data_IF_137576296086
#
_entry.id   IF_137576296086
#
_cell.length_a   1.000
_cell.length_b   1.000
_cell.length_c   1.000
_cell.angle_alpha   90.00
_cell.angle_beta   90.00
_cell.angle_gamma   90.00
#
_symmetry.space_group_name_H-M   'P 1'
#
loop_
_entity.id
_entity.type
_entity.pdbx_description
1 polymer ?
#
# COMPACT_ATOMS: atom_id res chain seq x y z
N UNK A 1 -8.15 42.62 -13.66
CA UNK A 1 -7.76 41.35 -13.77
C UNK A 1 -8.32 40.74 -13.93
N UNK A 2 -8.67 40.00 -15.23
CA UNK A 2 -9.22 38.64 -15.13
C UNK A 2 -9.43 37.82 -14.27
N UNK A 3 -10.13 36.86 -13.45
CA UNK A 3 -10.20 35.73 -12.86
C UNK A 3 -9.24 34.90 -13.53
N UNK A 4 -9.66 34.13 -14.66
CA UNK A 4 -8.58 33.23 -15.37
C UNK A 4 -7.28 33.59 -14.54
N UNK A 5 -6.56 34.97 -15.42
CA UNK A 5 -5.55 35.21 -15.02
C UNK A 5 -4.47 35.28 -13.74
N UNK A 6 -5.78 35.25 -12.22
CA UNK A 6 -5.56 35.23 -11.49
C UNK A 6 -5.11 33.65 -10.84
N UNK A 7 -6.06 32.48 -11.80
CA UNK A 7 -6.15 31.23 -11.40
C UNK A 7 -4.55 30.78 -11.78
N UNK A 8 -4.77 31.23 -13.25
CA UNK A 8 -3.06 30.76 -14.09
C UNK A 8 -1.80 31.44 -13.46
N UNK A 9 -2.08 32.39 -12.25
CA UNK A 9 -0.90 32.63 -11.36
C UNK A 9 -0.62 31.99 -10.41
N UNK A 10 -1.62 31.58 -9.55
CA UNK A 10 -1.80 30.78 -8.34
C UNK A 10 -1.41 29.79 -8.32
N UNK A 11 -2.16 28.73 -9.66
CA UNK A 11 -1.30 27.49 -10.51
C UNK A 11 0.20 27.67 -10.78
N UNK A 12 0.54 28.37 -11.18
CA UNK A 12 1.72 28.51 -11.74
C UNK A 12 3.49 28.47 -10.66
N UNK A 13 2.78 29.10 -9.39
CA UNK A 13 2.91 29.11 -7.79
C UNK A 13 2.88 28.33 -7.38
N UNK A 14 1.85 27.65 -7.09
CA UNK A 14 1.74 26.53 -6.42
C UNK A 14 2.52 25.36 -7.39
N UNK A 15 2.42 25.34 -8.96
CA UNK A 15 3.83 24.23 -9.24
C UNK A 15 4.85 24.40 -8.98
N UNK A 16 5.19 25.37 -9.08
CA UNK A 16 6.77 26.06 -8.62
C UNK A 16 7.21 25.79 -7.60
N UNK A 17 6.27 25.68 -6.22
CA UNK A 17 6.82 25.68 -5.07
C UNK A 17 6.57 24.14 -4.87
N UNK A 18 5.67 23.37 -5.30
CA UNK A 18 5.68 21.87 -5.09
C UNK A 18 7.13 21.31 -6.20
N UNK A 19 7.28 21.95 -7.20
CA UNK A 19 8.38 21.28 -7.58
C UNK A 19 9.87 21.79 -6.99
N UNK A 20 9.99 23.08 -6.11
CA UNK A 20 10.84 23.14 -5.49
C UNK A 20 10.94 22.19 -4.16
N UNK A 21 9.75 22.19 -3.75
CA UNK A 21 9.37 20.96 -2.20
C UNK A 21 10.10 19.96 -2.82
N UNK A 22 9.63 18.88 -3.98
CA UNK A 22 10.33 18.20 -4.63
C UNK A 22 11.47 17.66 -4.63
N UNK A 23 12.04 18.97 -5.14
CA UNK A 23 13.74 19.13 -5.44
C UNK A 23 14.76 18.68 -3.87
N UNK A 24 13.94 19.69 -3.28
CA UNK A 24 14.32 19.77 -1.64
C UNK A 24 14.85 18.20 -1.47
N UNK A 25 13.40 17.83 -1.44
CA UNK A 25 13.21 16.45 -0.67
C UNK A 25 14.29 15.29 -1.47
N UNK A 26 14.54 14.98 -2.81
CA UNK A 26 15.06 14.33 -3.42
C UNK A 26 16.55 14.55 -3.20
N UNK A 27 17.34 16.25 -2.86
CA UNK A 27 18.61 16.63 -2.48
C UNK A 27 19.07 15.92 -1.54
N UNK A 28 18.19 15.92 -0.42
CA UNK A 28 18.38 15.26 1.02
C UNK A 28 18.19 13.54 0.92
N UNK A 29 17.42 13.34 0.35
CA UNK A 29 17.72 11.56 0.00
C UNK A 29 18.49 11.61 -0.70
N UNK A 30 18.73 12.25 -1.48
CA UNK A 30 19.73 12.08 -2.19
C UNK A 30 21.50 11.94 -1.92
N UNK A 31 21.64 12.79 -1.13
CA UNK A 31 22.94 13.08 -0.05
C UNK A 31 22.97 11.97 1.21
N UNK A 32 21.45 11.54 1.57
CA UNK A 32 21.87 10.84 2.73
C UNK A 32 22.21 9.25 2.06
N UNK A 33 21.31 9.06 1.01
CA UNK A 33 22.28 7.67 0.28
C UNK A 33 23.13 7.57 -0.19
N UNK A 34 23.65 8.75 -1.07
CA UNK A 34 25.50 8.66 -0.83
C UNK A 34 26.21 8.61 0.57
N UNK A 35 25.69 9.24 1.17
CA UNK A 35 26.70 8.74 2.66
C UNK A 35 26.78 8.28 3.10
N UNK A 36 25.37 7.04 2.68
CA UNK A 36 25.27 5.93 3.24
C UNK A 36 25.76 4.72 2.38
N UNK A 37 26.22 5.15 0.74
CA UNK A 37 26.70 4.23 -0.03
C UNK A 37 28.06 4.62 0.01
N UNK A 38 28.90 5.61 0.21
CA UNK A 38 29.85 5.79 0.66
C UNK A 38 30.85 4.96 1.85
N UNK A 39 30.40 5.78 3.05
CA UNK A 39 30.72 4.94 3.99
C UNK A 39 30.35 3.31 4.42
N UNK A 40 29.03 2.86 3.47
CA UNK A 40 28.61 1.04 3.41
C UNK A 40 29.53 0.34 2.47
N UNK A 41 30.29 0.96 1.02
CA UNK A 41 30.38 0.51 0.75
C UNK A 41 31.74 -0.35 0.73
N UNK A 42 32.65 0.95 1.75
CA UNK A 42 34.27 0.70 2.56
C UNK A 42 34.19 -0.48 3.66
N UNK A 43 32.96 -0.59 4.39
CA UNK A 43 32.71 -1.91 5.20
C UNK A 43 32.41 -3.04 4.85
N UNK A 44 31.68 -3.46 3.18
CA UNK A 44 31.68 -4.84 2.67
C UNK A 44 32.40 -5.62 2.49
N UNK A 45 32.72 -6.57 3.31
CA UNK A 45 33.37 -7.64 3.26
C UNK A 45 32.97 -8.80 3.01
N UNK A 46 33.67 -9.80 2.54
CA UNK A 46 32.71 -11.04 2.75
C UNK A 46 32.55 -11.81 3.77
N UNK A 47 33.62 -11.60 5.15
CA UNK A 47 33.57 -11.81 6.45
C UNK A 47 32.55 -11.26 7.09
N UNK A 48 31.82 -10.34 6.90
CA UNK A 48 30.64 -9.69 6.88
C UNK A 48 29.50 -10.87 7.09
N UNK A 49 29.43 -11.41 6.19
CA UNK A 49 28.37 -12.15 6.09
C UNK A 49 28.40 -13.39 6.23
N UNK A 50 29.46 -13.73 6.70
CA UNK A 50 30.43 -15.24 7.27
C UNK A 50 30.27 -15.40 8.78
N UNK A 51 31.16 -14.23 8.99
CA UNK A 51 31.41 -14.49 10.75
C UNK A 51 30.13 -13.93 11.58
N UNK A 52 30.17 -14.20 13.14
CA UNK A 52 29.46 -13.71 14.06
C UNK A 52 30.14 -12.34 14.55
N UNK A 53 28.66 -11.84 15.14
CA UNK A 53 28.50 -10.70 15.54
C UNK A 53 29.95 -10.80 16.91
N UNK A 54 30.89 -10.12 16.62
CA UNK A 54 31.82 -10.11 17.75
C UNK A 54 31.61 -9.21 18.84
N UNK A 55 32.04 -8.79 20.27
CA UNK A 55 31.93 -7.85 21.34
C UNK A 55 32.40 -6.49 20.52
N UNK A 56 32.28 -5.26 21.68
CA UNK A 56 32.32 -4.18 20.93
C UNK A 56 34.15 -3.86 20.90
N UNK A 57 34.34 -2.96 19.52
CA UNK A 57 35.50 -3.41 19.22
C UNK A 57 36.15 -3.93 18.47
N UNK A 58 35.95 -5.47 18.43
CA UNK A 58 36.80 -6.57 17.24
C UNK A 58 36.34 -6.54 15.76
N UNK A 59 36.80 -6.60 15.18
CA UNK A 59 36.59 -7.26 13.81
C UNK A 59 35.88 -8.35 13.86
N UNK A 60 34.30 -8.20 12.95
CA UNK A 60 33.40 -9.82 12.86
C UNK A 60 32.57 -9.14 11.95
N UNK A 61 31.45 -9.75 11.99
CA UNK A 61 30.32 -10.13 10.68
C UNK A 61 28.63 -9.44 11.38
N UNK A 62 28.08 -9.97 10.53
CA UNK A 62 26.54 -9.62 11.08
C UNK A 62 25.79 -11.02 11.10
N UNK A 63 26.32 -12.13 10.74
CA UNK A 63 25.33 -13.20 10.31
C UNK A 63 24.30 -13.54 11.07
N UNK A 64 24.88 -13.57 13.05
CA UNK A 64 23.86 -13.51 13.41
C UNK A 64 22.52 -12.54 13.64
N UNK A 65 22.91 -11.00 13.34
CA UNK A 65 21.96 -10.00 12.93
C UNK A 65 20.64 -10.31 11.62
N UNK A 66 21.25 -10.86 10.96
CA UNK A 66 20.65 -11.38 9.58
C UNK A 66 19.66 -12.54 9.68
N UNK A 67 20.49 -13.72 10.31
CA UNK A 67 19.43 -14.54 10.50
C UNK A 67 18.71 -14.54 11.21
N UNK A 68 18.81 -13.81 12.56
CA UNK A 68 17.75 -13.09 13.28
C UNK A 68 16.51 -12.68 12.76
N UNK A 69 17.29 -11.44 12.13
CA UNK A 69 16.04 -10.62 11.60
C UNK A 69 15.53 -11.26 10.52
N UNK A 70 15.69 -12.36 9.65
CA UNK A 70 14.65 -13.68 8.47
C UNK A 70 14.38 -14.18 9.01
N UNK A 71 14.42 -15.10 10.19
CA UNK A 71 13.52 -15.53 11.14
C UNK A 71 12.48 -14.71 12.06
N UNK A 72 13.16 -13.84 13.10
CA UNK A 72 11.86 -13.06 13.47
C UNK A 72 10.85 -12.60 12.16
N UNK A 73 11.09 -12.24 11.44
CA UNK A 73 10.43 -11.24 10.31
C UNK A 73 9.71 -12.75 9.35
N UNK A 74 9.71 -13.58 9.47
CA UNK A 74 9.33 -14.88 8.61
C UNK A 74 8.20 -15.66 9.59
N UNK A 75 8.44 -15.24 10.85
CA UNK A 75 7.21 -16.17 11.99
C UNK A 75 6.70 -14.52 12.18
N UNK A 76 7.01 -13.76 11.96
CA UNK A 76 6.19 -12.70 12.36
C UNK A 76 5.05 -12.42 11.12
N UNK A 77 5.23 -12.79 9.63
CA UNK A 77 4.94 -12.72 8.74
C UNK A 77 3.34 -13.94 8.64
N UNK A 78 4.30 -14.79 9.01
CA UNK A 78 3.36 -15.96 8.73
C UNK A 78 2.49 -16.16 10.05
N UNK A 79 2.64 -15.67 11.11
CA UNK A 79 1.02 -15.52 12.07
C UNK A 79 0.74 -14.39 11.43
N UNK A 80 0.83 -12.97 11.03
CA UNK A 80 0.25 -11.51 10.99
C UNK A 80 -0.42 -11.82 9.85
N UNK A 81 0.28 -12.82 8.39
CA UNK A 81 -0.24 -12.88 7.54
C UNK A 81 -1.15 -12.76 7.24
N UNK A 82 -1.99 -14.12 7.58
CA UNK A 82 -2.96 -15.19 7.52
C UNK A 82 -4.47 -14.79 8.45
N UNK A 83 -3.93 -13.95 9.68
CA UNK A 83 -4.78 -13.36 10.45
C UNK A 83 -5.43 -11.94 9.88
N UNK A 84 -4.44 -11.08 9.34
CA UNK A 84 -4.70 -9.96 8.53
C UNK A 84 -5.76 -9.73 7.56
N UNK A 85 -5.33 -11.29 6.56
CA UNK A 85 -6.09 -11.47 5.18
C UNK A 85 -7.02 -12.60 5.68
N UNK A 86 -7.19 -13.04 6.42
CA UNK A 86 -8.61 -13.47 6.60
C UNK A 86 -9.79 -11.87 7.68
N UNK A 87 -9.07 -11.33 8.85
CA UNK A 87 -10.57 -10.17 9.07
C UNK A 87 -10.30 -9.37 7.82
N UNK A 88 -9.24 -9.17 6.90
CA UNK A 88 -9.52 -8.69 5.90
C UNK A 88 -10.66 -8.71 4.25
N UNK A 89 -10.53 -9.99 4.65
CA UNK A 89 -11.54 -10.48 3.75
C UNK A 89 -12.96 -10.50 4.50
N UNK A 90 -12.98 -10.95 5.54
CA UNK A 90 -14.38 -10.59 6.81
C UNK A 90 -14.68 -9.54 6.42
N UNK A 91 -13.99 -8.40 6.35
CA UNK A 91 -14.04 -6.69 6.00
C UNK A 91 -15.14 -6.14 4.86
N UNK A 92 -14.29 -6.53 4.06
CA UNK A 92 -14.34 -6.65 2.38
C UNK A 92 -15.72 -7.08 2.04
N UNK A 93 -16.10 -8.70 2.55
CA UNK A 93 -17.19 -9.22 2.05
C UNK A 93 -18.54 -9.35 3.26
N UNK A 94 -18.19 -9.85 4.20
CA UNK A 94 -19.29 -9.55 5.45
C UNK A 94 -19.21 -8.06 5.99
N UNK A 95 -18.47 -7.41 5.88
CA UNK A 95 -18.79 -6.10 6.97
C UNK A 95 -19.18 -4.84 6.33
N UNK A 96 -19.80 -5.01 5.16
CA UNK A 96 -20.28 -3.86 4.50
C UNK A 96 -21.42 -2.74 5.53
N UNK A 97 -21.92 -3.91 6.21
CA UNK A 97 -23.03 -3.22 6.96
C UNK A 97 -23.36 -3.66 8.60
N UNK A 98 -22.11 -4.40 8.82
CA UNK A 98 -22.18 -4.55 10.35
C UNK A 98 -21.49 -3.60 10.88
N UNK A 99 -22.37 -3.33 12.14
CA UNK A 99 -21.48 -2.08 13.17
C UNK A 99 -19.74 -2.31 13.65
N UNK A 100 -20.04 -4.05 13.69
CA UNK A 100 -18.81 -4.83 14.44
C UNK A 100 -17.51 -4.15 13.32
N UNK A 101 -17.87 -4.63 11.66
CA UNK A 101 -17.00 -4.15 10.83
C UNK A 101 -16.12 -2.56 11.30
N UNK A 102 -17.25 -1.71 11.61
CA UNK A 102 -17.28 -0.54 12.03
C UNK A 102 -16.05 0.04 12.92
N UNK A 103 -16.32 -0.67 14.17
CA UNK A 103 -15.45 -0.71 15.37
C UNK A 103 -13.86 -1.78 14.83
N UNK A 104 -14.30 -2.46 14.35
CA UNK A 104 -12.94 -3.33 13.43
C UNK A 104 -12.12 -2.47 12.64
N UNK A 105 -12.46 -1.24 11.77
CA UNK A 105 -12.00 -0.64 11.11
C UNK A 105 -11.30 0.27 11.95
N UNK A 106 -12.19 0.86 13.06
CA UNK A 106 -11.29 2.14 13.45
C UNK A 106 -10.25 1.07 14.36
N UNK A 107 -10.20 0.18 14.99
CA UNK A 107 -9.23 -0.30 15.63
C UNK A 107 -7.98 -0.52 14.76
N UNK A 108 -8.12 -0.96 13.57
CA UNK A 108 -7.12 -1.24 12.86
C UNK A 108 -6.70 0.28 12.72
N UNK A 109 -7.45 1.09 12.16
CA UNK A 109 -6.55 2.56 11.82
C UNK A 109 -6.20 3.67 13.47
N UNK A 110 -6.43 3.43 14.58
CA UNK A 110 -6.07 3.44 15.55
C UNK A 110 -4.68 2.22 15.63
N UNK A 111 -4.37 1.46 15.10
CA UNK A 111 -3.26 0.80 15.42
C UNK A 111 -2.08 0.78 14.68
N UNK A 112 -2.67 1.32 12.97
CA UNK A 112 -1.99 2.10 12.11
C UNK A 112 -1.39 3.09 12.14
N UNK A 113 -2.01 4.28 13.26
CA UNK A 113 -1.64 5.82 13.85
C UNK A 113 -0.39 5.29 14.88
N UNK A 114 -0.67 3.89 15.56
CA UNK A 114 0.64 3.63 16.33
C UNK A 114 2.17 3.84 15.93
N UNK A 115 2.78 4.50 16.78
CA UNK A 115 4.19 4.53 16.57
C UNK A 115 4.69 3.20 17.35
N UNK A 116 5.08 2.44 16.21
CA UNK A 116 5.93 0.74 16.52
C UNK A 116 6.61 0.78 17.53
N UNK A 117 7.09 1.94 18.00
CA UNK A 117 8.17 1.72 19.67
C UNK A 117 7.08 1.59 20.20
N UNK A 118 6.07 2.14 20.85
CA UNK A 118 4.84 1.67 21.87
C UNK A 118 4.26 0.44 21.62
N UNK A 119 4.64 0.12 20.38
CA UNK A 119 3.95 -1.67 20.36
C UNK A 119 4.86 -2.56 20.46
N UNK A 120 6.34 -2.26 20.30
CA UNK A 120 7.63 -2.98 20.48
C UNK A 120 7.71 -2.72 22.36
N UNK A 121 7.88 -1.57 23.03
CA UNK A 121 7.50 -1.64 24.27
C UNK A 121 6.17 -2.42 25.25
N UNK A 122 5.49 -2.56 24.44
CA UNK A 122 3.94 -3.00 25.48
C UNK A 122 4.42 -4.48 24.99
N UNK A 123 4.98 -5.25 23.82
CA UNK A 123 5.15 -6.40 23.52
C UNK A 123 6.48 -6.84 24.30
N UNK A 124 7.30 -6.13 24.80
CA UNK A 124 8.63 -5.95 25.84
C UNK A 124 8.16 -6.75 27.26
N UNK A 125 7.08 -5.40 27.78
CA UNK A 125 6.45 -5.35 29.08
C UNK A 125 5.84 -6.65 29.24
N UNK A 126 4.82 -7.30 28.05
CA UNK A 126 3.36 -8.31 28.13
C UNK A 126 4.93 -9.85 28.22
N UNK A 127 5.94 -9.77 27.29
CA UNK A 127 6.52 -10.67 27.29
C UNK A 127 7.76 -11.21 27.60
N UNK A 128 8.88 -10.56 27.21
CA UNK A 128 10.00 -10.18 27.78
C UNK A 128 10.33 -10.19 29.01
N UNK A 129 9.83 -9.35 29.89
CA UNK A 129 9.47 -8.60 31.50
C UNK A 129 8.99 -10.42 32.55
N UNK A 130 8.35 -11.13 31.43
CA UNK A 130 7.69 -12.16 32.26
C UNK A 130 8.17 -13.44 31.98
N UNK A 131 8.68 -13.82 30.91
CA UNK A 131 9.78 -14.42 30.99
C UNK A 131 11.14 -14.60 31.42
N UNK A 132 11.82 -13.17 31.87
CA UNK A 132 13.14 -13.25 32.31
C UNK A 132 13.87 -13.23 31.05
N UNK A 133 13.90 -13.18 29.94
CA UNK A 133 14.91 -13.42 29.18
C UNK A 133 14.30 -12.81 27.73
N UNK A 134 15.23 -12.21 26.89
CA UNK A 134 15.15 -12.16 25.57
C UNK A 134 14.64 -13.15 24.34
N UNK A 135 14.00 -13.23 24.16
CA UNK A 135 13.26 -14.52 22.78
C UNK A 135 13.12 -13.47 21.63
N UNK A 136 13.48 -14.03 20.70
CA UNK A 136 13.53 -13.87 19.34
C UNK A 136 11.98 -14.21 19.11
N UNK A 137 11.06 -15.44 19.85
CA UNK A 137 9.44 -15.07 19.46
C UNK A 137 9.06 -14.06 20.37
N UNK A 138 9.44 -12.94 21.15
CA UNK A 138 8.40 -12.07 21.53
C UNK A 138 8.68 -10.72 20.34
N UNK A 139 10.57 -10.85 19.50
CA UNK A 139 10.42 -9.74 19.02
C UNK A 139 9.69 -10.24 17.42
N UNK A 140 9.34 -11.92 17.23
CA UNK A 140 8.15 -12.07 16.05
C UNK A 140 6.76 -11.61 16.30
N UNK A 141 6.73 -12.09 17.51
CA UNK A 141 4.94 -11.67 17.96
C UNK A 141 4.68 -9.85 17.89
N UNK A 142 6.05 -9.39 17.95
CA UNK A 142 5.76 -7.77 18.26
C UNK A 142 5.72 -7.25 16.55
N UNK A 143 6.20 -7.63 15.99
CA UNK A 143 6.33 -7.84 14.07
C UNK A 143 5.16 -8.16 13.68
N UNK A 144 4.60 -9.20 14.20
CA UNK A 144 2.76 -9.84 13.68
C UNK A 144 1.86 -9.37 14.01
N UNK A 145 2.01 -7.95 15.33
CA UNK A 145 1.14 -6.99 15.38
C UNK A 145 1.38 -5.81 14.98
N UNK A 146 2.54 -5.63 14.40
CA UNK A 146 2.40 -4.52 13.57
C UNK A 146 1.69 -4.54 12.28
N UNK A 147 1.84 -6.02 11.90
CA UNK A 147 2.09 -6.25 10.25
C UNK A 147 0.57 -6.29 10.20
N UNK A 148 -0.32 -7.34 11.14
CA UNK A 148 -1.96 -7.66 11.42
C UNK A 148 -2.39 -6.27 10.42
N UNK A 149 -2.68 -5.17 11.23
CA UNK A 149 -3.43 -3.60 10.50
C UNK A 149 -2.92 -3.72 9.30
N UNK A 150 -1.81 -3.98 8.57
CA UNK A 150 -0.76 -3.41 7.17
C UNK A 150 -2.15 -4.23 6.37
N UNK A 151 -1.58 -5.87 6.66
CA UNK A 151 -1.99 -6.63 6.26
C UNK A 151 -4.10 -6.81 5.58
N UNK A 152 -4.54 -6.51 7.36
CA UNK A 152 -5.73 -6.40 6.99
C UNK A 152 -6.42 -5.00 6.06
N UNK A 153 -5.46 -4.06 6.23
CA UNK A 153 -6.41 -2.91 5.09
C UNK A 153 -5.79 -3.46 3.36
N UNK A 154 -4.51 -3.70 3.41
CA UNK A 154 -3.89 -3.87 2.15
C UNK A 154 -5.39 -5.03 1.29
N UNK A 155 -5.62 -5.65 2.21
CA UNK A 155 -6.55 -7.03 1.53
C UNK A 155 -7.58 -6.51 1.49
N UNK A 156 -8.21 -6.00 2.00
CA UNK A 156 -9.61 -4.92 2.02
C UNK A 156 -10.18 -4.29 0.77
N UNK A 157 -8.50 -3.59 0.87
CA UNK A 157 -8.55 -2.36 -0.25
C UNK A 157 -8.72 -3.16 -1.72
N UNK A 158 -7.85 -4.05 -1.83
CA UNK A 158 -7.45 -5.36 -3.02
C UNK A 158 -8.78 -6.04 -3.52
N UNK A 159 -9.26 -6.38 -2.21
CA UNK A 159 -10.72 -7.22 -2.48
C UNK A 159 -11.84 -6.00 -2.96
N UNK A 160 -11.77 -4.54 -2.60
CA UNK A 160 -12.93 -3.26 -2.94
C UNK A 160 -12.65 -3.51 -4.26
N UNK A 161 -11.64 -3.61 -4.82
CA UNK A 161 -11.08 -3.17 -6.19
C UNK A 161 -11.98 -4.38 -7.48
N UNK A 162 -12.65 -4.94 -6.89
CA UNK A 162 -13.11 -6.42 -7.51
C UNK A 162 -14.66 -6.64 -8.21
N UNK A 163 -15.02 -5.66 -9.23
CA UNK A 163 -16.52 -5.30 -9.43
C UNK A 163 -17.33 -6.36 -9.24
N UNK A 164 -18.08 -5.47 -8.37
CA UNK A 164 -19.82 -6.56 -8.13
C UNK A 164 -20.51 -6.90 -8.89
N UNK A 165 -20.15 -6.49 -10.53
CA UNK A 165 -20.86 -7.84 -11.27
C UNK A 165 -20.04 -9.16 -11.58
N UNK A 166 -18.77 -9.52 -10.90
CA UNK A 166 -17.66 -10.68 -11.30
C UNK A 166 -18.98 -11.46 -9.47
N UNK A 167 -18.97 -10.75 -8.25
CA UNK A 167 -19.36 -11.63 -7.55
C UNK A 167 -21.06 -12.13 -7.61
N UNK A 168 -21.38 -10.70 -8.42
CA UNK A 168 -23.08 -11.64 -8.27
C UNK A 168 -23.03 -12.39 -9.48
N UNK A 169 -22.20 -12.48 -10.65
CA UNK A 169 -22.20 -13.68 -11.55
C UNK A 169 -22.07 -14.99 -10.85
N UNK A 170 -20.79 -15.45 -9.71
CA UNK A 170 -20.63 -16.43 -9.35
C UNK A 170 -21.65 -16.45 -8.39
N UNK A 171 -22.05 -15.68 -7.89
CA UNK A 171 -23.68 -16.08 -6.44
C UNK A 171 -24.68 -16.70 -8.04
N UNK A 172 -25.37 -16.09 -8.70
CA UNK A 172 -26.36 -16.78 -10.08
C UNK A 172 -25.89 -17.97 -10.42
N UNK A 173 -24.80 -18.64 -10.41
CA UNK A 173 -24.15 -20.08 -11.10
C UNK A 173 -24.34 -20.66 -9.74
N UNK A 174 -25.14 -20.24 -8.02
CA UNK A 174 -25.24 -21.13 -7.23
C UNK A 174 -23.85 -21.14 -6.59
N UNK A 175 -23.02 -20.44 -6.63
CA UNK A 175 -21.32 -20.73 -5.73
C UNK A 175 -21.56 -20.66 -4.54
N UNK A 176 -20.75 -21.43 -3.61
CA UNK A 176 -20.90 -21.13 -2.47
C UNK A 176 -19.93 -19.88 -2.13
N UNK A 177 -20.23 -18.83 -1.20
CA UNK A 177 -20.03 -17.73 -0.68
C UNK A 177 -18.05 -17.75 -0.58
N UNK A 178 -17.61 -19.32 0.19
CA UNK A 178 -16.18 -19.28 0.32
C UNK A 178 -15.29 -19.75 -1.29
N UNK A 179 -16.47 -20.37 -1.94
CA UNK A 179 -15.74 -20.67 -3.06
C UNK A 179 -15.54 -19.43 -4.22
N UNK A 180 -16.50 -18.83 -4.07
CA UNK A 180 -16.82 -17.10 -4.88
C UNK A 180 -15.39 -16.36 -4.38
N UNK A 181 -14.69 -16.76 -2.94
CA UNK A 181 -13.78 -15.64 -2.76
C UNK A 181 -12.41 -16.43 -3.10
N UNK A 182 -12.29 -17.33 -2.88
CA UNK A 182 -11.20 -18.22 -3.23
C UNK A 182 -11.01 -18.28 -5.22
N UNK A 183 -12.01 -18.72 -5.69
CA UNK A 183 -11.69 -18.76 -7.15
C UNK A 183 -12.27 -17.81 -8.23
N UNK A 184 -13.02 -17.26 -7.41
CA UNK A 184 -13.18 -15.59 -8.19
C UNK A 184 -12.30 -14.18 -7.36
N UNK A 185 -12.64 -13.97 -6.50
CA UNK A 185 -12.40 -12.93 -5.64
C UNK A 185 -10.76 -12.36 -5.64
N UNK A 186 -10.00 -13.62 -5.72
CA UNK A 186 -8.58 -13.53 -4.69
C UNK A 186 -7.59 -13.73 -6.24
N UNK A 187 -7.84 -14.09 -7.30
CA UNK A 187 -7.84 -14.38 -8.32
C UNK A 187 -7.85 -13.09 -9.29
N UNK A 188 -8.88 -12.52 -9.17
CA UNK A 188 -9.08 -11.10 -9.97
C UNK A 188 -8.57 -10.24 -9.13
N UNK A 189 -8.60 -10.00 -7.88
CA UNK A 189 -7.75 -9.13 -7.20
C UNK A 189 -6.24 -9.18 -7.54
N UNK A 190 -5.47 -10.47 -7.67
CA UNK A 190 -4.44 -10.09 -8.58
C UNK A 190 -4.45 -9.95 -9.87
N UNK A 191 -5.08 -10.04 -10.87
CA UNK A 191 -5.58 -9.39 -12.45
C UNK A 191 -5.55 -7.98 -12.23
N UNK A 192 -6.28 -7.65 -11.25
CA UNK A 192 -6.87 -6.05 -11.00
C UNK A 192 -5.65 -5.41 -10.95
N UNK A 193 -4.54 -5.60 -10.26
CA UNK A 193 -3.63 -5.03 -9.97
C UNK A 193 -2.83 -4.83 -10.76
N UNK A 194 -2.37 -5.65 -11.94
CA UNK A 194 -2.01 -5.78 -12.71
C UNK A 194 -2.21 -5.16 -14.42
N UNK A 195 -3.86 -5.18 -14.26
CA UNK A 195 -4.52 -4.13 -14.92
C UNK A 195 -4.93 -2.87 -14.54
N UNK A 196 -4.80 -2.30 -13.37
CA UNK A 196 -4.95 -0.90 -13.16
C UNK A 196 -3.68 -0.65 -13.04
N UNK A 197 -2.23 -1.37 -13.25
CA UNK A 197 -1.38 -0.92 -13.42
C UNK A 197 -0.55 -0.64 -14.66
N UNK A 198 -1.68 -1.20 -15.72
CA UNK A 198 -1.31 -1.35 -16.94
C UNK A 198 -2.37 -0.48 -17.81
N UNK A 199 -3.21 -0.22 -16.90
CA UNK A 199 -4.97 1.20 -17.97
C UNK A 199 -3.97 2.69 -17.20
N UNK A 200 -3.10 2.89 -16.36
CA UNK A 200 -2.30 3.96 -15.47
C UNK A 200 -1.67 4.54 -16.68
N UNK A 201 -0.84 3.15 -17.05
CA UNK A 201 0.54 3.38 -18.15
C UNK A 201 -0.34 3.89 -19.74
N UNK A 202 -1.24 3.23 -20.27
CA UNK A 202 -2.00 3.30 -21.29
C UNK A 202 -3.04 4.83 -21.31
N UNK A 203 -3.89 5.27 -20.38
CA UNK A 203 -4.34 6.32 -20.16
C UNK A 203 -3.23 7.63 -19.78
N UNK A 204 -2.02 7.46 -19.90
CA UNK A 204 -0.87 8.66 -19.73
C UNK A 204 -0.38 8.54 -20.95
N UNK A 205 -0.25 7.45 -21.86
CA UNK A 205 0.38 7.57 -23.54
C UNK A 205 -0.94 8.37 -24.61
N UNK A 206 -2.49 7.96 -23.64
CA UNK A 206 -3.05 8.34 -24.48
C UNK A 206 -3.50 9.99 -24.31
N UNK A 207 -3.27 10.88 -25.69
CA UNK A 207 -3.03 12.16 -25.61
C UNK A 207 -4.28 12.28 -26.01
N UNK A 208 -5.34 13.28 -25.49
CA UNK A 208 -6.56 13.26 -25.60
C UNK A 208 -7.12 13.97 -26.77
N UNK A 209 -7.30 12.95 -27.38
CA UNK A 209 -8.29 13.66 -29.04
C UNK A 209 -8.87 15.00 -28.79
N UNK A 210 -8.23 16.23 -29.04
CA UNK A 210 -9.22 17.55 -28.54
C UNK A 210 -10.18 17.15 -30.03
N UNK A 211 -11.69 17.21 -29.14
CA UNK A 211 -12.74 17.58 -29.97
C UNK A 211 -12.64 18.63 -30.55
N UNK A 212 -12.17 18.80 -31.83
CA UNK A 212 -12.29 19.58 -32.56
C UNK A 212 -14.21 20.07 -32.67
N UNK A 213 -14.51 21.37 -32.40
CA UNK A 213 -15.27 21.72 -32.44
C UNK A 213 -16.19 22.02 -33.75
N UNK A 214 -16.82 21.43 -34.84
CA UNK A 214 -16.81 22.20 -35.66
C UNK A 214 -17.89 23.22 -35.29
N UNK A 215 -17.05 24.59 -36.32
CA UNK A 215 -18.42 25.55 -35.87
C UNK A 215 -19.12 25.52 -37.41
N UNK A 216 -20.20 24.93 -36.89
CA UNK A 216 -21.66 25.30 -37.57
C UNK A 216 -22.72 26.11 -37.18
N UNK A 217 -22.73 27.29 -37.73
CA UNK A 217 -23.58 28.26 -37.30
C UNK A 217 -24.99 27.66 -37.90
N UNK A 218 -25.70 26.67 -37.43
CA UNK A 218 -27.01 26.58 -37.81
C UNK A 218 -27.77 25.92 -36.87
N UNK A 219 -29.44 26.28 -36.34
CA UNK A 219 -29.84 26.11 -35.15
C UNK A 219 -30.52 24.49 -35.38
N UNK A 220 -30.03 23.46 -36.34
CA UNK A 220 -30.52 22.34 -36.44
C UNK A 220 -29.25 21.45 -35.96
N UNK A 221 -28.12 21.81 -35.06
CA UNK A 221 -26.93 20.94 -34.59
C UNK A 221 -27.07 20.94 -32.97
N UNK A 222 -27.92 21.44 -32.44
CA UNK A 222 -28.21 21.20 -30.89
C UNK A 222 -28.86 19.87 -30.37
N UNK A 223 -30.16 18.75 -31.59
CA UNK A 223 -30.18 18.02 -30.87
C UNK A 223 -29.27 16.93 -31.06
N UNK A 224 -28.53 17.09 -32.33
CA UNK A 224 -27.64 16.26 -32.78
C UNK A 224 -25.71 16.08 -31.91
N UNK A 225 -26.05 16.99 -31.25
CA UNK A 225 -25.00 17.17 -30.38
C UNK A 225 -25.45 16.55 -28.91
N UNK A 226 -26.57 16.61 -28.23
CA UNK A 226 -26.65 16.05 -27.23
C UNK A 226 -27.04 14.27 -27.17
N UNK A 227 -27.14 14.01 -28.72
CA UNK A 227 -27.22 12.47 -28.74
C UNK A 227 -25.77 11.78 -28.46
N UNK A 228 -24.91 12.35 -28.99
CA UNK A 228 -23.39 12.04 -29.34
C UNK A 228 -22.91 12.49 -27.65
N UNK A 229 -23.10 13.29 -26.42
CA UNK A 229 -22.67 13.23 -25.77
C UNK A 229 -22.42 11.80 -24.47
N UNK A 230 -23.77 11.38 -25.25
CA UNK A 230 -24.28 9.88 -24.11
C UNK A 230 -23.27 8.89 -24.49
N UNK A 231 -22.45 9.19 -25.50
CA UNK A 231 -21.50 8.00 -26.03
C UNK A 231 -20.45 8.21 -25.77
N UNK A 232 -20.08 9.86 -25.28
CA UNK A 232 -18.50 9.77 -24.94
C UNK A 232 -18.03 9.77 -23.03
N UNK A 233 -18.87 9.11 -22.75
CA UNK A 233 -18.91 8.42 -21.50
C UNK A 233 -18.63 8.06 -20.95
N UNK A 234 -16.93 7.67 -21.48
CA UNK A 234 -16.18 6.35 -20.73
C UNK A 234 -14.71 6.54 -20.55
#
# INVERSE_FOLDING_TARGET
>A
MSRRAVRKFTNALALGLSGLATAIGLFFLGAILWTLLHNGLAGLSLSLFTAMTPPPGSAGGLLNAIYGSVVMTAIGILIGGPIGMLAGTYLAEYGRTTRISTVIRFVNDVLLSAPSIIIGLFVYELLVVRMHHFSALAGAVALAIIAIPVTVRTTEDMLNLVPQGMKDASTAMGAYPWRTITSVIYPAARSGVVTGFSWRWRAFRAKPRRCSSPRSTTSSGARTCWRRWRTCRW
#
